data_IF_827454715221
#
_entry.id   IF_827454715221
#
_cell.length_a   1.000
_cell.length_b   1.000
_cell.length_c   1.000
_cell.angle_alpha   90.00
_cell.angle_beta   90.00
_cell.angle_gamma   90.00
#
_symmetry.space_group_name_H-M   'P 1'
#
loop_
_entity.id
_entity.type
_entity.pdbx_description
1 polymer ?
#
# COMPACT_ATOMS: atom_id res chain seq x y z
N UNK A 1 -7.63 -54.99 8.62
CA UNK A 1 -7.98 -53.81 9.60
C UNK A 1 -7.25 -52.24 9.23
N UNK A 2 -8.39 -51.45 8.67
CA UNK A 2 -8.30 -50.27 7.66
C UNK A 2 -7.85 -49.78 8.80
N UNK A 3 -6.44 -49.29 8.50
CA UNK A 3 -5.77 -47.51 8.95
C UNK A 3 -6.45 -47.06 8.28
N UNK A 4 -7.44 -46.15 8.77
CA UNK A 4 -7.93 -44.80 8.63
C UNK A 4 -6.94 -43.76 8.83
N UNK A 5 -6.62 -43.82 7.56
CA UNK A 5 -5.23 -42.02 7.95
C UNK A 5 -6.10 -41.34 8.17
N UNK A 6 -6.08 -40.79 9.60
CA UNK A 6 -6.58 -39.29 9.62
C UNK A 6 -6.07 -37.97 8.70
N UNK A 7 -6.88 -38.36 7.63
CA UNK A 7 -6.35 -36.60 7.21
C UNK A 7 -5.90 -35.35 7.92
N UNK A 8 -4.76 -35.73 8.86
CA UNK A 8 -4.20 -34.27 9.05
C UNK A 8 -3.79 -33.58 8.20
N UNK A 9 -4.74 -33.03 7.28
CA UNK A 9 -4.50 -32.24 6.20
C UNK A 9 -3.54 -30.92 6.76
N UNK A 10 -2.80 -31.38 5.37
CA UNK A 10 -1.43 -30.02 5.67
C UNK A 10 -2.48 -28.97 4.76
N UNK A 11 -3.02 -28.32 5.54
CA UNK A 11 -3.13 -26.98 5.77
C UNK A 11 -2.76 -26.29 4.51
N UNK A 12 -2.72 -26.18 3.82
CA UNK A 12 -2.46 -25.45 2.44
C UNK A 12 -1.33 -24.15 3.09
N UNK A 13 -0.36 -23.93 2.77
CA UNK A 13 0.77 -22.25 2.86
C UNK A 13 -0.36 -21.44 2.88
N UNK A 14 -1.35 -21.42 1.96
CA UNK A 14 -2.66 -20.56 1.95
C UNK A 14 -3.44 -20.28 2.80
N UNK A 15 -3.81 -21.43 3.15
CA UNK A 15 -4.99 -21.60 4.16
C UNK A 15 -4.69 -20.68 5.18
N UNK A 16 -2.97 -20.87 6.05
CA UNK A 16 -2.45 -20.41 6.91
C UNK A 16 -2.29 -19.11 7.24
N UNK A 17 -2.34 -18.13 5.74
CA UNK A 17 -2.27 -16.91 5.60
C UNK A 17 -3.48 -16.45 5.16
N UNK A 18 -4.47 -17.30 5.58
CA UNK A 18 -5.79 -16.70 5.08
C UNK A 18 -6.39 -16.61 6.56
N UNK A 19 -6.13 -17.78 7.24
CA UNK A 19 -6.44 -17.18 9.39
C UNK A 19 -5.46 -16.13 9.11
N UNK A 20 -4.51 -15.66 9.28
CA UNK A 20 -3.71 -14.44 10.08
C UNK A 20 -3.72 -13.28 9.21
N UNK A 21 -4.56 -13.22 8.05
CA UNK A 21 -4.63 -11.58 7.11
C UNK A 21 -6.09 -11.01 7.74
N UNK A 22 -6.09 -10.55 8.09
CA UNK A 22 -7.33 -9.47 8.24
C UNK A 22 -7.77 -8.80 7.28
N UNK A 23 -8.52 -9.74 6.36
CA UNK A 23 -9.25 -9.75 5.15
C UNK A 23 -10.23 -8.04 5.40
N UNK A 24 -11.27 -8.02 5.90
CA UNK A 24 -12.17 -6.96 6.13
C UNK A 24 -11.21 -5.45 7.00
N UNK A 25 -10.27 -5.85 7.53
CA UNK A 25 -9.57 -4.43 7.72
C UNK A 25 -9.24 -3.92 6.42
N UNK A 26 -8.28 -5.00 6.32
CA UNK A 26 -7.46 -4.67 4.88
C UNK A 26 -8.67 -3.80 3.45
N UNK A 27 -9.84 -4.76 3.70
CA UNK A 27 -10.74 -3.62 2.93
C UNK A 27 -11.40 -2.59 3.33
N UNK A 28 -10.99 -2.12 4.30
CA UNK A 28 -11.54 -1.29 4.96
C UNK A 28 -10.35 -0.02 4.62
N UNK A 29 -9.34 -0.19 4.55
CA UNK A 29 -7.93 0.41 3.98
C UNK A 29 -8.23 1.14 3.15
N UNK A 30 -8.39 -0.17 1.74
CA UNK A 30 -8.28 0.31 0.40
C UNK A 30 -9.49 1.18 -0.10
N UNK A 31 -10.50 1.10 0.93
CA UNK A 31 -11.81 1.77 0.40
C UNK A 31 -11.31 3.29 0.93
N UNK A 32 -10.58 3.40 1.93
CA UNK A 32 -10.48 4.82 2.64
C UNK A 32 -9.32 5.46 1.62
N UNK A 33 -8.36 4.69 1.35
CA UNK A 33 -7.47 4.73 0.43
C UNK A 33 -8.09 5.58 -0.93
N UNK A 34 -9.14 5.34 -1.29
CA UNK A 34 -9.83 5.65 -2.57
C UNK A 34 -10.32 6.10 -2.87
N UNK A 35 -11.17 6.87 -1.26
CA UNK A 35 -11.56 7.84 -0.72
C UNK A 35 -10.66 8.76 -0.75
N UNK A 36 -9.55 9.08 0.34
CA UNK A 36 -8.41 10.22 0.16
C UNK A 36 -7.68 10.56 -1.14
N UNK A 37 -7.92 9.42 -2.26
CA UNK A 37 -7.13 9.48 -3.60
C UNK A 37 -8.43 10.83 -4.50
N UNK A 38 -9.53 9.90 -4.65
CA UNK A 38 -10.43 10.68 -4.92
C UNK A 38 -10.23 12.47 -4.48
N UNK A 39 -10.18 12.74 -3.13
CA UNK A 39 -10.44 13.49 -2.42
C UNK A 39 -9.21 14.64 -3.32
N UNK A 40 -7.74 14.08 -3.23
CA UNK A 40 -7.43 14.79 -3.54
C UNK A 40 -6.79 15.33 -4.97
N UNK A 41 -7.84 14.39 -6.22
CA UNK A 41 -8.29 14.74 -7.52
C UNK A 41 -9.19 16.03 -7.43
N UNK A 42 -10.21 15.56 -6.62
CA UNK A 42 -11.24 16.95 -6.63
C UNK A 42 -10.99 17.83 -6.23
N UNK A 43 -9.84 18.14 -5.18
CA UNK A 43 -9.16 19.00 -5.04
C UNK A 43 -8.06 19.94 -5.87
N UNK A 44 -7.66 18.66 -6.61
CA UNK A 44 -6.82 19.30 -7.92
C UNK A 44 -7.74 20.03 -9.03
N UNK A 45 -8.67 19.45 -9.17
CA UNK A 45 -9.85 19.97 -10.11
C UNK A 45 -10.47 20.99 -9.93
N UNK A 46 -11.18 21.07 -8.95
CA UNK A 46 -11.69 22.31 -8.22
C UNK A 46 -10.43 23.40 -8.26
N UNK A 47 -8.93 23.83 -7.95
CA UNK A 47 -7.91 24.62 -8.16
C UNK A 47 -7.97 24.33 -9.56
N UNK A 48 -7.93 24.07 -10.93
CA UNK A 48 -7.64 24.15 -11.75
C UNK A 48 -8.85 24.95 -12.99
N UNK A 49 -10.30 24.26 -11.65
CA UNK A 49 -11.51 25.13 -12.51
C UNK A 49 -11.40 26.62 -12.13
N UNK A 50 -10.65 27.15 -10.63
CA UNK A 50 -10.78 28.01 -10.27
C UNK A 50 -9.86 28.94 -11.13
N UNK A 51 -9.29 28.75 -12.15
CA UNK A 51 -8.19 29.13 -12.85
C UNK A 51 -6.88 29.63 -12.01
N UNK A 52 -6.68 29.25 -10.63
CA UNK A 52 -5.74 29.59 -9.58
C UNK A 52 -4.73 29.00 -10.54
N UNK A 53 -3.71 29.73 -11.23
CA UNK A 53 -2.80 29.53 -11.74
C UNK A 53 -1.38 28.82 -11.35
N UNK A 54 -1.09 27.56 -11.26
CA UNK A 54 -0.11 26.96 -11.58
C UNK A 54 1.06 26.38 -10.11
N UNK A 55 1.51 25.79 -9.82
CA UNK A 55 2.44 24.91 -9.43
C UNK A 55 2.30 23.82 -8.28
N UNK A 56 1.21 24.00 -7.82
CA UNK A 56 0.61 22.43 -6.98
C UNK A 56 -0.06 21.82 -7.65
N UNK A 57 -0.40 21.64 -8.81
CA UNK A 57 -1.93 21.06 -9.87
C UNK A 57 -1.07 19.48 -10.41
N UNK A 58 0.52 19.42 -10.58
CA UNK A 58 1.05 18.25 -11.55
C UNK A 58 1.58 17.18 -9.90
N UNK A 59 1.88 17.79 -8.95
CA UNK A 59 2.31 16.53 -7.87
C UNK A 59 1.29 15.81 -7.68
N UNK A 60 0.29 16.41 -7.12
CA UNK A 60 -1.33 15.10 -7.02
C UNK A 60 -1.67 14.57 -7.86
N UNK A 61 -1.76 15.37 -9.14
CA UNK A 61 -2.04 14.43 -10.20
C UNK A 61 -1.07 13.03 -10.33
N UNK A 62 0.21 12.99 -10.03
CA UNK A 62 1.25 12.30 -10.04
C UNK A 62 1.29 11.27 -8.75
N UNK A 63 1.03 11.99 -7.68
CA UNK A 63 1.02 11.27 -6.46
C UNK A 63 -0.53 10.33 -6.52
N UNK A 64 -1.66 10.71 -6.94
CA UNK A 64 -2.72 10.34 -7.08
C UNK A 64 -2.67 9.14 -7.86
N UNK A 65 -1.83 8.71 -9.19
CA UNK A 65 -1.68 7.64 -9.79
C UNK A 65 -1.27 6.42 -9.23
N UNK A 66 0.64 6.82 -8.15
CA UNK A 66 0.51 5.95 -7.53
C UNK A 66 -0.33 5.53 -6.43
N UNK A 67 -1.38 6.27 -5.89
CA UNK A 67 -2.28 6.11 -4.60
C UNK A 67 -3.20 4.75 -5.26
N UNK A 68 -3.56 5.53 -6.71
CA UNK A 68 -4.47 4.33 -7.36
C UNK A 68 -4.26 3.04 -7.72
N UNK A 69 -2.93 3.00 -8.17
CA UNK A 69 -2.23 1.43 -8.28
C UNK A 69 -2.30 0.63 -6.54
N UNK A 70 -2.27 1.22 -5.82
CA UNK A 70 -1.61 0.81 -4.52
C UNK A 70 -3.21 0.76 -3.78
N UNK A 71 -3.82 1.20 -4.19
CA UNK A 71 -5.40 0.80 -3.73
C UNK A 71 -5.90 0.02 -4.47
N UNK A 72 -5.99 -0.42 -5.55
CA UNK A 72 -6.49 -1.39 -6.64
C UNK A 72 -5.63 -2.72 -6.69
N UNK A 73 -4.14 -2.54 -5.75
CA UNK A 73 -3.47 -4.02 -5.60
C UNK A 73 -3.93 -4.44 -3.92
N UNK A 74 -4.55 -3.23 -3.04
CA UNK A 74 -4.81 -4.18 -1.65
C UNK A 74 -6.14 -4.41 -1.94
N UNK A 75 -7.29 -4.06 -3.11
CA UNK A 75 -8.21 -4.66 -3.03
C UNK A 75 -8.38 -6.33 -4.12
N UNK A 76 -7.09 -6.18 -4.64
CA UNK A 76 -6.43 -7.63 -5.48
C UNK A 76 -6.30 -8.78 -4.05
N UNK A 77 -5.34 -8.07 -3.07
CA UNK A 77 -4.84 -8.63 -2.26
C UNK A 77 -6.20 -9.74 -1.76
N UNK A 78 -7.27 -8.95 -1.00
CA UNK A 78 -8.75 -8.71 -0.86
C UNK A 78 -9.04 -10.28 -1.71
N UNK A 79 -9.18 -9.74 -2.81
CA UNK A 79 -10.02 -10.53 -3.69
C UNK A 79 -9.43 -11.67 -4.32
N UNK A 80 -8.47 -11.95 -4.61
CA UNK A 80 -7.53 -12.80 -4.77
C UNK A 80 -7.02 -13.55 -4.09
N UNK A 81 -8.03 -14.22 -2.54
CA UNK A 81 -7.70 -15.35 -1.93
C UNK A 81 -7.50 -16.97 -2.35
N UNK A 82 -6.77 -17.03 -3.47
CA UNK A 82 -5.84 -18.37 -3.65
C UNK A 82 -4.44 -18.63 -4.16
N UNK A 83 -3.91 -17.77 -3.83
CA UNK A 83 -2.53 -17.78 -3.77
C UNK A 83 -1.55 -16.27 -3.08
N UNK A 84 -1.98 -16.04 -1.62
CA UNK A 84 -1.35 -15.29 -1.03
C UNK A 84 -0.17 -14.81 -1.30
N UNK A 85 1.01 -15.05 -1.24
CA UNK A 85 2.35 -14.99 -1.19
C UNK A 85 2.77 -13.63 -2.20
N UNK A 86 2.45 -13.83 -3.96
CA UNK A 86 2.82 -13.40 -4.69
C UNK A 86 2.17 -11.93 -4.62
N UNK A 87 0.71 -12.39 -4.54
CA UNK A 87 0.05 -10.82 -4.69
C UNK A 87 0.50 -9.82 -3.38
N UNK A 88 0.74 -10.31 -2.17
CA UNK A 88 0.74 -9.59 -1.10
C UNK A 88 2.52 -8.81 -1.17
N UNK A 89 3.14 -10.00 -2.15
CA UNK A 89 4.46 -9.20 -2.28
C UNK A 89 4.03 -7.93 -3.70
N UNK A 90 3.28 -8.11 -4.23
CA UNK A 90 2.93 -7.37 -4.97
C UNK A 90 2.54 -6.11 -4.67
N UNK A 91 1.32 -6.11 -3.67
CA UNK A 91 1.02 -5.51 -2.82
C UNK A 91 1.98 -4.66 -2.20
N UNK A 92 3.22 -5.26 -1.56
CA UNK A 92 4.20 -4.27 -0.40
C UNK A 92 4.61 -3.55 -1.23
N UNK A 93 5.23 -3.86 -2.40
CA UNK A 93 6.15 -3.03 -3.27
C UNK A 93 5.32 -1.29 -3.67
N UNK A 94 4.04 -1.81 -4.30
CA UNK A 94 2.95 -1.17 -4.30
C UNK A 94 2.93 -0.24 -3.30
N UNK A 95 2.97 -0.66 -1.84
CA UNK A 95 2.58 0.08 -0.79
C UNK A 95 3.84 0.97 -0.50
N UNK A 96 5.03 0.25 -0.69
CA UNK A 96 6.36 1.19 -0.44
C UNK A 96 6.37 2.47 -1.15
N UNK A 97 5.89 2.53 -2.53
CA UNK A 97 5.87 3.37 -3.58
C UNK A 97 4.59 4.61 -3.33
N UNK A 98 3.99 4.11 -2.53
CA UNK A 98 2.31 5.04 -1.88
C UNK A 98 3.38 5.51 -0.63
N UNK A 99 3.59 5.26 -0.26
CA UNK A 99 5.24 5.68 1.06
C UNK A 99 5.67 6.79 0.54
N UNK A 100 6.12 6.76 -0.64
CA UNK A 100 7.94 7.69 -1.03
C UNK A 100 6.26 8.71 -1.76
N UNK A 101 5.65 8.47 -2.60
CA UNK A 101 4.30 9.47 -3.03
C UNK A 101 4.03 10.26 -2.03
N UNK A 102 3.41 9.79 -0.97
CA UNK A 102 2.64 10.30 -0.08
C UNK A 102 3.66 11.41 0.50
N UNK A 103 5.00 10.50 0.92
CA UNK A 103 6.21 12.09 1.79
C UNK A 103 7.00 12.94 0.77
N UNK A 104 6.46 12.73 -1.05
CA UNK A 104 6.93 14.00 -1.40
C UNK A 104 5.94 14.67 -1.71
N UNK A 105 4.68 14.16 -1.51
CA UNK A 105 3.46 15.32 -1.78
C UNK A 105 3.60 16.15 -0.34
N UNK A 106 3.83 15.75 0.98
CA UNK A 106 3.93 16.05 2.12
C UNK A 106 5.10 17.31 2.29
N UNK A 107 5.85 16.57 1.24
CA UNK A 107 7.58 17.77 1.64
C UNK A 107 6.80 18.71 0.34
N UNK A 108 6.09 18.75 -0.40
CA UNK A 108 5.98 20.06 -1.63
C UNK A 108 4.63 20.89 -0.67
N UNK A 109 3.41 20.27 0.07
CA UNK A 109 2.52 21.51 0.72
C UNK A 109 3.62 21.86 1.48
N UNK A 110 4.12 21.45 2.26
CA UNK A 110 4.40 22.40 3.20
C UNK A 110 5.89 22.90 2.95
N UNK A 111 6.60 23.05 1.94
CA UNK A 111 7.10 23.85 1.32
C UNK A 111 6.54 25.08 0.73
N UNK A 112 5.29 25.27 0.07
CA UNK A 112 4.30 26.16 -0.11
C UNK A 112 3.77 26.71 0.94
N UNK A 113 3.26 26.16 2.05
CA UNK A 113 2.56 26.79 3.48
C UNK A 113 4.12 27.84 3.89
N UNK A 114 5.09 27.34 3.54
CA UNK A 114 6.12 28.18 3.84
C UNK A 114 6.45 29.10 2.97
N UNK A 115 6.46 29.24 1.97
CA UNK A 115 6.69 29.82 0.68
C UNK A 115 5.70 30.17 -0.63
N UNK A 116 4.67 30.74 -0.13
CA UNK A 116 3.41 30.53 -0.86
C UNK A 116 3.58 31.66 -2.46
N UNK A 117 4.72 32.14 -2.47
CA UNK A 117 5.30 32.76 -3.55
C UNK A 117 6.32 32.24 -4.74
N UNK A 118 6.92 31.30 -3.71
CA UNK A 118 8.13 31.10 -4.73
C UNK A 118 7.17 30.08 -5.84
N UNK A 119 8.19 29.86 -7.00
CA UNK A 119 7.82 29.18 -8.16
C UNK A 119 8.70 27.85 -8.06
N UNK A 120 8.56 26.44 -7.78
CA UNK A 120 9.17 25.44 -7.34
C UNK A 120 9.34 24.91 -9.13
N UNK A 121 9.24 24.91 -9.98
CA UNK A 121 9.15 24.67 -11.85
C UNK A 121 11.02 25.52 -12.25
N UNK A 122 10.98 24.98 -12.73
CA UNK A 122 12.21 25.41 -13.90
C UNK A 122 11.63 26.74 -14.27
N UNK A 123 12.80 27.20 -14.55
CA UNK A 123 12.64 28.97 -14.77
C UNK A 123 12.08 29.46 -15.90
N UNK A 124 12.07 28.28 -16.68
CA UNK A 124 11.29 28.82 -18.16
C UNK A 124 9.60 28.10 -17.69
N UNK A 125 9.40 27.67 -17.19
CA UNK A 125 7.93 27.36 -16.81
C UNK A 125 7.09 27.94 -15.82
N UNK A 126 8.34 29.05 -14.93
CA UNK A 126 7.22 30.18 -13.88
C UNK A 126 7.67 31.47 -14.57
N UNK A 127 7.89 31.52 -15.93
CA UNK A 127 8.02 32.84 -16.57
C UNK A 127 6.94 32.46 -17.89
N UNK A 128 6.49 31.68 -18.05
CA UNK A 128 5.15 31.33 -19.32
C UNK A 128 3.88 30.77 -17.88
N UNK A 129 4.06 30.62 -16.38
CA UNK A 129 2.97 30.69 -15.67
C UNK A 129 2.87 32.29 -15.56
N UNK A 130 1.71 32.26 -15.35
CA UNK A 130 0.93 33.71 -15.73
C UNK A 130 0.92 34.14 -13.97
N UNK A 131 1.71 33.16 -12.77
CA UNK A 131 1.94 33.72 -11.63
C UNK A 131 2.06 35.31 -11.86
N UNK A 132 2.94 35.80 -12.52
CA UNK A 132 3.50 36.90 -12.63
C UNK A 132 2.46 38.09 -12.21
N UNK A 133 1.86 37.82 -13.47
CA UNK A 133 0.64 38.43 -14.35
C UNK A 133 -0.58 38.56 -13.83
N UNK A 134 -1.10 37.61 -13.33
CA UNK A 134 -2.21 37.60 -12.91
C UNK A 134 -2.73 37.66 -11.37
N UNK A 135 -1.55 38.37 -10.54
CA UNK A 135 -1.64 38.79 -9.83
C UNK A 135 -1.95 40.52 -9.52
N UNK A 136 -1.43 40.80 -10.84
CA UNK A 136 -1.95 42.21 -11.11
C UNK A 136 -2.93 42.22 -11.53
N UNK A 137 -3.53 41.48 -12.63
CA UNK A 137 -4.92 41.49 -13.69
C UNK A 137 -5.72 40.99 -12.42
N UNK A 138 -5.97 40.50 -11.31
CA UNK A 138 -6.95 39.98 -10.81
C UNK A 138 -7.35 41.36 -9.33
N UNK A 139 -6.88 42.13 -9.57
CA UNK A 139 -7.38 43.90 -8.66
C UNK A 139 -8.71 44.14 -8.58
N UNK A 140 -9.61 43.06 -9.21
CA UNK A 140 -10.92 43.68 -9.25
C UNK A 140 -12.12 43.06 -8.58
N UNK A 141 -11.64 41.84 -8.39
CA UNK A 141 -12.64 40.34 -7.51
C UNK A 141 -11.43 40.48 -6.10
N UNK A 142 -12.55 40.19 -5.20
CA UNK A 142 -12.01 40.02 -3.71
C UNK A 142 -11.06 38.73 -3.25
N UNK A 143 -9.24 39.72 -3.56
CA UNK A 143 -8.41 38.97 -3.42
C UNK A 143 -8.08 38.26 -2.30
N UNK A 144 -8.76 38.50 -1.36
CA UNK A 144 -8.78 37.84 0.27
C UNK A 144 -9.60 36.66 -0.03
N UNK A 145 -10.46 36.33 -1.06
CA UNK A 145 -11.62 34.92 -0.81
C UNK A 145 -10.48 33.99 -1.78
N UNK A 146 -10.01 34.37 -3.13
CA UNK A 146 -9.45 33.72 -3.66
C UNK A 146 -8.05 32.90 -2.74
N UNK A 147 -7.50 33.84 -2.03
CA UNK A 147 -6.33 33.07 -1.28
C UNK A 147 -6.69 32.53 -0.23
N UNK A 148 -7.59 32.48 0.66
CA UNK A 148 -7.91 31.69 1.46
C UNK A 148 -8.47 29.82 1.25
N UNK A 149 -9.29 30.19 0.45
CA UNK A 149 -9.91 29.07 -0.96
C UNK A 149 -8.09 28.10 -0.73
N UNK A 150 -7.40 28.77 -1.74
CA UNK A 150 -6.19 28.34 -1.85
C UNK A 150 -5.69 27.76 -0.64
N UNK A 151 -5.61 28.45 0.36
CA UNK A 151 -4.70 27.60 1.98
C UNK A 151 -5.62 26.81 2.25
N UNK A 152 -7.09 26.93 2.39
CA UNK A 152 -7.93 25.92 2.26
C UNK A 152 -7.71 24.29 1.57
N UNK A 153 -7.80 24.08 0.54
CA UNK A 153 -7.13 23.24 -0.45
C UNK A 153 -6.11 22.52 -0.11
N UNK A 154 -4.86 23.52 0.15
CA UNK A 154 -3.80 23.21 0.41
C UNK A 154 -3.13 22.49 1.75
N UNK A 155 -4.40 23.06 2.87
CA UNK A 155 -4.12 22.14 4.09
C UNK A 155 -5.06 21.22 3.91
N UNK A 156 -6.02 20.96 3.06
CA UNK A 156 -6.37 19.55 3.36
C UNK A 156 -5.98 18.76 2.35
N UNK A 157 -5.27 18.69 1.47
CA UNK A 157 -4.47 18.18 0.42
C UNK A 157 -2.96 17.36 1.66
N UNK A 158 -2.82 18.25 2.31
CA UNK A 158 -1.70 17.78 3.19
C UNK A 158 -2.26 16.94 4.20
N UNK A 159 -3.78 17.59 4.73
CA UNK A 159 -4.19 16.36 6.06
C UNK A 159 -4.28 14.58 5.20
N UNK A 160 -4.93 14.96 4.04
CA UNK A 160 -5.30 13.54 3.07
C UNK A 160 -3.91 12.92 2.58
N UNK A 161 -2.94 13.15 2.49
CA UNK A 161 -1.23 13.36 2.27
C UNK A 161 -0.25 12.47 3.71
N UNK A 162 -1.39 13.00 4.73
CA UNK A 162 -0.71 12.90 6.02
C UNK A 162 -1.16 11.10 6.45
N UNK A 163 -2.38 11.18 6.12
CA UNK A 163 -3.51 10.09 6.29
C UNK A 163 -3.17 8.78 5.03
N UNK A 164 -3.29 9.15 4.53
CA UNK A 164 -2.49 8.22 2.99
C UNK A 164 -0.96 7.61 3.49
N UNK A 165 -0.82 8.44 4.20
CA UNK A 165 1.26 7.70 4.64
C UNK A 165 1.12 6.83 5.81
N UNK A 166 -0.24 7.49 6.90
CA UNK A 166 -0.53 6.49 7.62
C UNK A 166 -0.83 5.37 7.45
N UNK A 167 -1.54 5.31 6.59
CA UNK A 167 -2.53 3.85 5.92
C UNK A 167 -1.67 2.64 5.59
N UNK A 168 -0.50 3.55 4.61
CA UNK A 168 0.81 2.92 3.89
C UNK A 168 1.47 2.57 4.78
N UNK A 169 1.87 3.18 6.21
CA UNK A 169 2.49 2.43 6.89
C UNK A 169 2.19 1.42 7.81
N UNK A 170 1.21 1.70 8.18
CA UNK A 170 0.12 0.70 8.85
C UNK A 170 -0.30 -0.73 8.21
N UNK A 171 -0.36 -0.74 6.93
CA UNK A 171 -0.42 -1.95 5.83
C UNK A 171 0.85 -2.22 5.87
N UNK A 172 2.16 -2.00 5.88
CA UNK A 172 3.70 -2.30 6.02
C UNK A 172 3.61 -2.89 7.47
N UNK A 173 3.45 -2.56 8.43
CA UNK A 173 3.49 -3.38 10.13
C UNK A 173 2.56 -4.36 9.65
N UNK A 174 1.20 -4.68 9.56
CA UNK A 174 0.39 -5.56 9.59
C UNK A 174 0.78 -6.80 8.37
N UNK A 175 1.74 -6.72 7.25
CA UNK A 175 2.48 -7.44 6.50
C UNK A 175 4.09 -7.60 7.03
N UNK A 176 4.50 -7.20 7.77
CA UNK A 176 5.65 -7.54 8.36
C UNK A 176 5.20 -9.10 9.52
N UNK A 177 4.39 -8.22 10.49
CA UNK A 177 3.84 -9.20 11.52
C UNK A 177 2.74 -10.67 10.93
N UNK A 178 2.25 -9.99 9.56
CA UNK A 178 1.36 -12.08 9.26
C UNK A 178 2.60 -12.48 8.62
N UNK A 179 3.67 -12.16 8.04
CA UNK A 179 4.97 -12.82 7.54
C UNK A 179 5.38 -14.06 8.74
N UNK A 180 5.93 -12.89 9.74
CA UNK A 180 6.48 -13.31 10.96
C UNK A 180 5.83 -14.13 11.79
N UNK A 181 4.42 -14.00 11.88
CA UNK A 181 3.11 -15.16 12.48
C UNK A 181 3.17 -16.54 11.56
N UNK A 182 3.75 -16.14 10.33
CA UNK A 182 3.65 -17.56 9.33
C UNK A 182 4.63 -18.54 9.87
N UNK A 183 5.95 -17.68 9.38
CA UNK A 183 7.01 -18.29 9.81
C UNK A 183 7.25 -19.10 11.10
N UNK A 184 6.59 -18.32 12.38
CA UNK A 184 6.55 -19.02 13.22
C UNK A 184 6.05 -20.23 13.65
N UNK A 185 4.93 -20.58 12.91
CA UNK A 185 3.50 -21.62 12.93
C UNK A 185 4.35 -22.42 11.81
N UNK A 186 5.76 -22.38 11.20
CA UNK A 186 5.99 -23.43 10.04
C UNK A 186 7.27 -24.44 11.01
N UNK A 187 7.82 -23.25 11.90
CA UNK A 187 8.82 -23.85 12.45
C UNK A 187 8.56 -25.08 13.22
N UNK A 188 6.85 -24.46 14.15
CA UNK A 188 6.53 -25.42 14.70
C UNK A 188 6.44 -27.28 14.33
N UNK A 189 6.23 -27.02 13.24
CA UNK A 189 5.21 -28.25 12.73
C UNK A 189 6.52 -29.08 11.93
N UNK A 190 7.70 -28.26 11.97
CA UNK A 190 8.74 -29.08 10.65
C UNK A 190 9.32 -30.33 11.88
N UNK A 191 10.02 -29.82 12.91
CA UNK A 191 10.84 -30.80 13.61
C UNK A 191 9.78 -32.48 14.16
N UNK A 192 8.24 -32.56 13.56
CA UNK A 192 8.08 -33.96 13.94
C UNK A 192 7.57 -34.02 12.34
N UNK A 193 7.50 -33.53 11.09
CA UNK A 193 7.60 -34.41 10.00
C UNK A 193 8.81 -35.33 9.75
N UNK A 194 10.10 -34.62 10.45
CA UNK A 194 11.23 -35.59 10.52
C UNK A 194 11.81 -36.55 10.99
N UNK A 195 10.67 -36.53 12.16
CA UNK A 195 10.33 -37.45 13.12
C UNK A 195 9.76 -38.88 12.48
N UNK A 196 8.68 -38.44 12.06
CA UNK A 196 7.59 -39.09 11.17
C UNK A 196 8.32 -40.09 9.87
N UNK A 197 8.67 -38.98 8.94
CA UNK A 197 10.00 -39.71 7.84
C UNK A 197 11.18 -40.46 8.11
N UNK A 198 11.53 -40.20 9.87
CA UNK A 198 12.22 -41.18 9.71
C UNK A 198 11.88 -42.36 10.87
N UNK A 199 10.61 -42.48 11.13
CA UNK A 199 9.76 -43.63 11.48
C UNK A 199 9.25 -44.36 9.93
N UNK A 200 9.14 -43.94 8.94
CA UNK A 200 8.46 -44.67 7.90
C UNK A 200 9.79 -45.32 7.19
N UNK A 201 10.94 -44.68 7.30
CA UNK A 201 12.37 -44.70 6.79
C UNK A 201 12.71 -45.90 7.72
N UNK A 202 12.55 -46.09 8.96
CA UNK A 202 12.90 -46.99 9.83
C UNK A 202 11.95 -48.75 9.46
N UNK A 203 10.72 -48.56 9.30
CA UNK A 203 9.94 -49.64 8.87
C UNK A 203 9.85 -49.97 7.22
N UNK A 204 10.78 -49.62 6.76
CA UNK A 204 10.81 -50.02 5.50
C UNK A 204 12.08 -51.01 5.12
N UNK A 205 12.95 -50.79 6.38
CA UNK A 205 14.03 -51.20 6.48
C UNK A 205 13.58 -53.40 6.15
N UNK A 206 14.56 -53.71 5.16
CA UNK A 206 13.76 -55.00 4.99
C UNK A 206 14.97 -56.01 5.90
N UNK A 207 14.09 -57.02 6.44
CA UNK A 207 14.57 -57.69 7.63
C UNK A 207 15.20 -59.08 6.27
N UNK A 208 16.62 -58.96 6.42
CA UNK A 208 17.15 -59.57 5.78
C UNK A 208 17.43 -60.78 6.53
N UNK A 209 16.34 -61.86 6.11
CA UNK A 209 16.44 -63.07 6.62
C UNK A 209 18.04 -63.89 5.66
N UNK A 210 18.80 -64.19 6.90
CA UNK A 210 20.20 -64.73 6.59
C UNK A 210 19.35 -66.34 6.52
N UNK A 211 19.29 -67.14 5.06
CA UNK A 211 19.13 -68.19 5.07
C UNK A 211 20.24 -68.95 4.91
N UNK A 212 20.69 -69.72 5.90
CA UNK A 212 22.48 -70.74 6.33
C UNK A 212 21.51 -72.25 5.28
N UNK A 213 22.37 -72.08 4.51
CA UNK A 213 22.50 -73.53 3.55
C UNK A 213 23.48 -74.35 4.18
N UNK A 214 23.01 -75.15 4.75
CA UNK A 214 23.98 -76.95 5.27
C UNK A 214 24.41 -77.15 4.42
#
# INVERSE_FOLDING_TARGET
>A
MQYSFSNQAVISQSERWRQVWPTPFLALIAVGQMLLTGAIVALETWSMLLNITSSFLFVGYITSFFFTITWISTFTVVCCNRESRCCATHALVENVLSIIASSVLLYYDTQFLRYPTACFWSFELCIFSPISVAWHVFSGYNIFDLREAKLIAIRAQLACAAIMLSLSVFFFIIYIYTVLKVESKQTSVAPYRDMELRQLQQQQQPTIYTVSVQ
#
